data_IF_502566181496
#
_entry.id   IF_502566181496
#
_cell.length_a   1.000
_cell.length_b   1.000
_cell.length_c   1.000
_cell.angle_alpha   90.00
_cell.angle_beta   90.00
_cell.angle_gamma   90.00
#
_symmetry.space_group_name_H-M   'P 1'
#
loop_
_entity.id
_entity.type
_entity.pdbx_description
1 polymer ?
#
# COMPACT_ATOMS: atom_id res chain seq x y z
N UNK A 1 25.53 3.96 13.42
CA UNK A 1 25.24 4.79 14.67
C UNK A 1 24.13 5.41 14.50
N UNK A 2 23.21 4.23 15.84
CA UNK A 2 21.91 4.63 15.92
C UNK A 2 21.48 6.34 16.07
N UNK A 3 20.63 6.84 14.83
CA UNK A 3 20.07 8.50 15.29
C UNK A 3 18.54 8.45 15.92
N UNK A 4 18.96 9.12 17.04
CA UNK A 4 17.35 9.19 17.71
C UNK A 4 16.95 10.96 18.25
N UNK A 5 16.11 11.17 17.44
CA UNK A 5 15.39 12.88 17.49
C UNK A 5 14.70 12.58 18.99
N UNK A 6 15.06 13.44 19.94
CA UNK A 6 14.09 13.67 21.20
C UNK A 6 13.60 15.11 21.07
N UNK A 7 12.33 14.58 21.13
CA UNK A 7 11.69 16.45 20.87
C UNK A 7 10.57 16.61 22.32
N UNK A 8 11.39 17.36 22.90
CA UNK A 8 10.64 17.78 24.55
C UNK A 8 11.30 19.07 24.83
N UNK A 9 10.33 20.27 25.55
CA UNK A 9 10.35 22.00 25.80
C UNK A 9 11.03 21.71 26.83
N UNK A 10 11.43 20.47 27.75
CA UNK A 10 11.95 20.67 28.70
C UNK A 10 13.35 19.62 28.31
N UNK A 11 13.92 19.78 27.52
CA UNK A 11 14.81 18.62 27.03
C UNK A 11 15.94 18.93 27.94
N UNK A 12 16.40 20.06 28.43
CA UNK A 12 17.65 20.85 28.73
C UNK A 12 17.42 20.32 30.36
N UNK A 13 16.45 19.55 30.55
CA UNK A 13 16.35 18.63 32.14
C UNK A 13 16.46 17.58 31.54
N UNK A 14 16.72 17.12 30.69
CA UNK A 14 16.23 15.45 30.35
C UNK A 14 18.12 14.89 29.80
N UNK A 15 18.92 16.15 30.23
CA UNK A 15 20.86 15.75 29.56
C UNK A 15 21.32 14.36 30.67
N UNK A 16 21.03 14.28 31.80
CA UNK A 16 21.15 13.17 32.44
C UNK A 16 20.90 11.50 31.56
N UNK A 17 19.64 11.57 31.25
CA UNK A 17 19.06 10.86 30.60
C UNK A 17 19.87 10.53 29.17
N UNK A 18 19.94 11.56 28.14
CA UNK A 18 21.06 11.72 26.63
C UNK A 18 22.19 11.18 27.26
N UNK A 19 23.22 11.62 28.15
CA UNK A 19 24.27 11.02 28.45
C UNK A 19 24.44 10.04 28.50
N UNK A 20 23.39 9.24 29.98
CA UNK A 20 23.29 8.02 29.68
C UNK A 20 23.24 6.97 28.47
N UNK A 21 22.57 7.23 27.52
CA UNK A 21 21.63 6.63 26.01
C UNK A 21 23.35 6.50 25.25
N UNK A 22 23.74 8.14 25.31
CA UNK A 22 24.92 8.51 24.45
C UNK A 22 26.01 7.14 25.06
N UNK A 23 26.51 6.95 26.22
CA UNK A 23 27.24 6.12 26.96
C UNK A 23 26.66 4.76 26.20
N UNK A 24 25.36 3.95 26.07
CA UNK A 24 25.17 2.99 25.40
C UNK A 24 25.70 2.68 24.32
N UNK A 25 25.98 4.15 23.17
CA UNK A 25 26.28 4.43 21.81
C UNK A 25 25.37 4.48 20.64
N UNK A 26 24.05 5.39 21.41
CA UNK A 26 23.08 6.19 20.57
C UNK A 26 23.36 7.73 20.25
N UNK A 27 23.15 7.84 19.19
CA UNK A 27 23.33 9.48 18.85
C UNK A 27 21.87 9.62 18.99
N UNK A 28 21.90 11.33 20.33
CA UNK A 28 20.87 11.75 20.73
C UNK A 28 20.65 12.99 20.04
N UNK A 29 19.85 13.68 19.18
CA UNK A 29 19.59 14.87 18.68
C UNK A 29 18.13 16.08 19.33
N UNK A 30 18.87 16.71 20.41
CA UNK A 30 17.55 17.24 20.93
C UNK A 30 16.79 18.49 20.30
N UNK A 31 16.03 18.16 20.08
CA UNK A 31 14.76 19.64 19.73
C UNK A 31 13.80 19.67 20.80
N UNK A 32 13.48 20.88 20.78
CA UNK A 32 13.13 22.12 21.94
C UNK A 32 11.29 22.07 21.35
N UNK A 33 11.26 22.04 20.15
CA UNK A 33 9.34 22.05 19.58
C UNK A 33 9.49 21.70 18.42
N UNK A 34 8.17 20.99 18.22
CA UNK A 34 7.69 20.25 17.17
C UNK A 34 8.23 20.48 15.71
N UNK A 35 8.06 21.96 15.39
CA UNK A 35 8.77 23.41 14.41
C UNK A 35 10.09 22.51 14.36
N UNK A 36 10.67 22.75 15.20
CA UNK A 36 12.81 22.48 14.88
C UNK A 36 12.62 20.86 14.87
N UNK A 37 12.09 19.88 15.82
CA UNK A 37 12.12 18.72 15.38
C UNK A 37 11.62 18.57 13.81
N UNK A 38 10.54 19.00 12.88
CA UNK A 38 10.35 18.75 11.48
C UNK A 38 11.30 19.44 10.83
N UNK A 39 12.20 20.42 11.13
CA UNK A 39 13.11 21.06 10.34
C UNK A 39 14.65 20.24 10.24
N UNK A 40 14.77 19.26 11.65
CA UNK A 40 15.89 18.76 11.83
C UNK A 40 15.62 17.16 10.99
N UNK A 41 14.15 16.67 10.69
CA UNK A 41 13.69 15.56 9.82
C UNK A 41 13.89 15.79 8.50
N UNK A 42 14.30 17.10 7.77
CA UNK A 42 14.27 17.64 6.56
C UNK A 42 15.52 17.11 6.36
N UNK A 43 16.23 17.87 7.48
CA UNK A 43 17.66 17.63 7.05
C UNK A 43 18.60 16.14 7.42
N UNK A 44 18.43 15.94 7.97
CA UNK A 44 18.73 14.19 8.58
C UNK A 44 17.99 12.88 8.29
N UNK A 45 18.98 11.70 8.43
CA UNK A 45 17.53 10.63 9.02
C UNK A 45 17.66 10.18 10.39
N UNK A 46 16.66 9.79 10.86
CA UNK A 46 16.81 8.98 12.23
C UNK A 46 15.94 7.81 12.32
N UNK A 47 16.32 7.21 13.36
CA UNK A 47 15.94 5.40 13.59
C UNK A 47 14.74 5.66 14.19
N UNK A 48 14.48 7.06 15.18
CA UNK A 48 13.35 6.42 16.06
C UNK A 48 13.43 8.16 16.23
N UNK A 49 11.98 8.46 17.08
CA UNK A 49 11.67 9.52 17.80
C UNK A 49 11.25 9.42 18.57
N UNK A 50 11.99 10.24 19.78
CA UNK A 50 10.82 10.75 21.12
C UNK A 50 9.83 11.59 20.67
N UNK A 51 8.95 11.75 20.96
CA UNK A 51 8.22 13.26 20.99
C UNK A 51 7.18 13.02 22.16
N UNK A 52 7.61 14.66 22.98
CA UNK A 52 6.72 15.09 24.00
C UNK A 52 5.09 15.42 23.38
N UNK A 53 4.16 15.26 24.41
CA UNK A 53 2.82 15.76 23.78
C UNK A 53 2.73 17.12 24.22
N UNK A 54 2.68 17.56 25.37
CA UNK A 54 2.21 18.89 25.46
C UNK A 54 3.93 19.59 25.58
N UNK A 55 3.75 19.96 24.49
CA UNK A 55 5.14 21.49 23.83
C UNK A 55 3.94 22.86 23.53
N UNK A 56 4.86 23.69 23.96
CA UNK A 56 4.06 24.66 23.34
C UNK A 56 4.14 25.12 22.09
N UNK A 57 3.15 26.06 21.58
CA UNK A 57 3.08 26.51 19.57
C UNK A 57 2.51 24.72 19.13
N UNK A 58 3.21 23.66 18.31
CA UNK A 58 2.97 22.84 17.28
C UNK A 58 2.69 21.65 18.85
N UNK A 59 1.49 20.67 19.17
CA UNK A 59 1.40 19.72 19.58
C UNK A 59 1.94 18.46 19.35
N UNK A 60 2.76 17.65 20.33
CA UNK A 60 3.03 16.46 19.79
C UNK A 60 1.90 15.50 18.73
N UNK A 61 1.07 15.83 19.04
CA UNK A 61 -0.57 15.11 17.97
C UNK A 61 0.02 15.64 16.81
N UNK A 62 0.11 16.93 16.82
CA UNK A 62 -0.21 17.62 15.40
C UNK A 62 1.31 17.65 14.67
N UNK A 63 2.48 17.73 15.89
CA UNK A 63 3.56 17.47 14.90
C UNK A 63 3.67 15.57 14.42
N UNK A 64 3.64 14.67 15.12
CA UNK A 64 3.29 13.14 14.83
C UNK A 64 2.43 13.85 13.37
N UNK A 65 1.11 14.29 13.33
CA UNK A 65 0.74 13.93 11.99
C UNK A 65 1.00 14.35 10.73
N UNK A 66 1.51 15.74 10.60
CA UNK A 66 2.85 16.42 9.85
C UNK A 66 3.63 15.42 9.65
N UNK A 67 4.37 14.74 10.14
CA UNK A 67 5.37 14.23 10.14
C UNK A 67 5.18 12.79 9.96
N UNK A 68 4.24 12.15 10.13
CA UNK A 68 4.14 10.56 9.56
C UNK A 68 3.17 10.44 7.92
N UNK A 69 2.68 12.12 7.77
CA UNK A 69 2.74 12.23 5.52
C UNK A 69 3.99 12.36 5.16
N UNK A 70 5.03 12.72 6.04
CA UNK A 70 6.68 12.91 5.39
C UNK A 70 7.30 11.41 5.56
N UNK A 71 7.26 11.26 6.73
CA UNK A 71 8.32 9.89 7.02
C UNK A 71 7.53 9.28 7.62
N UNK A 72 6.69 8.07 7.37
CA UNK A 72 5.62 6.92 8.06
C UNK A 72 6.34 5.93 8.23
N UNK A 73 7.46 5.70 7.70
CA UNK A 73 8.50 4.71 8.47
C UNK A 73 8.78 4.41 9.85
N UNK A 74 9.02 5.93 10.35
CA UNK A 74 10.43 6.56 10.87
C UNK A 74 9.51 5.87 12.57
N UNK A 75 9.74 5.16 13.31
CA UNK A 75 9.07 4.58 14.70
C UNK A 75 8.75 6.03 15.68
N UNK A 76 7.50 6.50 16.02
CA UNK A 76 7.62 7.39 16.88
C UNK A 76 6.90 6.93 18.62
N UNK A 77 7.77 6.60 19.28
CA UNK A 77 7.04 7.08 20.91
C UNK A 77 6.74 8.43 21.17
N UNK A 78 5.79 8.19 21.81
CA UNK A 78 4.90 9.73 22.35
C UNK A 78 5.25 9.49 23.90
N UNK A 79 6.18 10.47 24.66
CA UNK A 79 6.05 10.81 25.57
C UNK A 79 4.86 11.52 26.58
N UNK A 80 4.26 11.44 27.40
CA UNK A 80 3.25 11.96 27.60
C UNK A 80 2.93 12.37 29.74
N UNK A 81 2.26 12.91 29.96
CA UNK A 81 2.23 13.22 31.53
C UNK A 81 0.28 12.59 32.03
N UNK A 82 0.07 12.55 31.05
CA UNK A 82 -1.52 11.97 30.97
C UNK A 82 -2.13 10.56 30.64
N UNK A 83 -2.72 9.89 31.84
CA UNK A 83 -2.78 8.44 30.54
C UNK A 83 -4.39 8.93 30.73
N UNK A 84 -5.18 9.95 29.87
CA UNK A 84 -6.02 10.61 29.83
C UNK A 84 -6.25 9.43 28.08
N UNK A 85 -6.78 8.30 28.41
CA UNK A 85 -7.68 7.39 27.51
C UNK A 85 -7.86 7.94 26.05
N UNK A 86 -8.60 9.00 25.89
CA UNK A 86 -8.40 9.76 24.54
C UNK A 86 -7.48 10.04 23.79
N UNK A 87 -6.25 10.76 24.20
CA UNK A 87 -5.16 11.32 23.89
C UNK A 87 -4.06 10.18 23.40
N UNK A 88 -4.61 9.26 24.44
CA UNK A 88 -3.80 7.58 23.64
C UNK A 88 -4.38 6.81 23.07
N UNK A 89 -6.02 7.21 22.73
CA UNK A 89 -6.67 6.41 21.07
C UNK A 89 -5.84 7.03 20.30
N UNK A 90 -6.13 8.71 19.86
CA UNK A 90 -5.74 9.76 18.93
C UNK A 90 -4.93 8.86 18.77
N UNK A 91 -3.47 8.83 19.54
CA UNK A 91 -2.19 8.64 19.33
C UNK A 91 -2.28 7.36 18.71
N UNK A 92 -2.79 6.29 19.04
CA UNK A 92 -2.70 5.39 18.84
C UNK A 92 -3.44 5.16 17.15
N UNK A 93 -4.70 5.79 16.80
CA UNK A 93 -5.06 6.40 15.63
C UNK A 93 -3.98 6.75 14.74
N UNK A 94 -3.46 7.29 15.41
CA UNK A 94 -2.14 8.01 14.42
C UNK A 94 -0.90 7.49 13.95
N UNK A 95 -1.05 5.80 14.12
CA UNK A 95 0.50 5.59 13.90
C UNK A 95 1.63 5.24 14.76
N UNK A 96 1.40 5.68 16.05
CA UNK A 96 2.42 5.57 17.21
C UNK A 96 3.45 4.16 17.38
N UNK A 97 4.38 4.03 17.52
CA UNK A 97 4.90 2.83 17.73
C UNK A 97 4.95 2.57 19.00
N UNK A 98 4.92 3.07 20.09
CA UNK A 98 4.78 2.99 21.71
C UNK A 98 4.51 4.42 22.13
N UNK A 99 4.19 4.44 23.47
CA UNK A 99 4.40 5.67 24.43
C UNK A 99 4.96 5.23 25.76
N UNK A 100 5.14 6.57 26.62
CA UNK A 100 5.56 6.54 27.43
C UNK A 100 5.20 7.15 28.81
N UNK A 101 4.97 7.07 29.77
CA UNK A 101 4.29 7.85 30.68
C UNK A 101 5.25 8.90 31.73
N UNK A 102 5.42 10.06 31.45
CA UNK A 102 6.26 10.78 32.52
C UNK A 102 6.01 10.54 34.13
N UNK A 103 6.90 10.57 34.87
CA UNK A 103 8.10 10.94 34.84
C UNK A 103 8.63 9.37 34.42
N UNK A 104 9.65 9.47 32.74
CA UNK A 104 10.00 8.15 32.25
C UNK A 104 11.66 7.74 33.12
N UNK A 105 12.12 6.65 33.35
CA UNK A 105 13.49 6.82 33.89
C UNK A 105 14.23 5.84 32.85
N UNK A 106 15.73 5.84 32.28
CA UNK A 106 16.76 5.90 30.95
C UNK A 106 16.47 4.42 31.21
N UNK A 107 16.22 3.12 31.78
CA UNK A 107 15.58 2.09 32.03
C UNK A 107 14.55 1.75 30.92
N UNK A 108 13.36 2.47 31.03
CA UNK A 108 12.24 2.70 30.28
C UNK A 108 12.16 3.11 28.81
N UNK A 109 13.25 4.31 28.77
CA UNK A 109 13.85 4.55 27.21
C UNK A 109 14.54 3.66 26.69
N UNK A 110 15.41 3.09 27.14
CA UNK A 110 16.74 1.94 26.40
C UNK A 110 15.77 0.84 26.00
N UNK A 111 14.88 0.62 26.60
CA UNK A 111 13.87 -1.17 26.85
C UNK A 111 12.75 -0.29 25.81
N UNK A 112 12.14 0.90 25.37
CA UNK A 112 11.57 1.37 24.22
C UNK A 112 12.41 1.85 22.96
N UNK A 113 13.42 1.84 23.14
CA UNK A 113 14.79 1.74 21.72
C UNK A 113 14.34 0.54 21.35
N UNK A 114 15.20 -0.70 22.25
CA UNK A 114 15.54 -1.24 21.77
C UNK A 114 14.27 -2.52 21.31
N UNK A 115 13.28 -2.04 21.83
CA UNK A 115 11.87 -3.06 21.25
C UNK A 115 11.36 -2.45 20.29
N UNK A 116 11.83 -1.24 19.52
CA UNK A 116 11.07 -0.38 18.18
C UNK A 116 12.25 -0.55 17.11
N UNK A 117 13.85 -0.27 17.29
CA UNK A 117 14.55 -0.64 16.62
C UNK A 117 14.80 -2.02 16.08
N UNK A 118 14.87 -2.89 17.22
CA UNK A 118 15.28 -4.30 16.71
C UNK A 118 13.81 -4.96 16.30
N UNK A 119 12.65 -4.52 16.19
CA UNK A 119 11.71 -4.80 15.64
C UNK A 119 11.70 -4.54 14.15
N UNK A 120 11.95 -3.19 13.77
CA UNK A 120 11.78 -3.43 12.54
C UNK A 120 13.10 -3.63 11.61
N UNK A 121 14.08 -4.00 12.19
CA UNK A 121 15.68 -4.39 12.10
C UNK A 121 15.10 -6.14 11.99
N UNK A 122 14.52 -6.49 12.34
CA UNK A 122 14.08 -7.97 12.53
C UNK A 122 13.01 -8.32 11.33
N UNK A 123 12.22 -7.29 11.14
CA UNK A 123 10.90 -6.96 10.28
C UNK A 123 11.52 -7.21 8.58
N UNK A 124 12.58 -6.10 8.85
CA UNK A 124 13.73 -5.98 7.45
C UNK A 124 14.64 -7.10 6.83
N UNK A 125 15.27 -7.64 7.88
CA UNK A 125 15.82 -8.96 7.72
C UNK A 125 14.73 -9.91 7.58
N UNK A 126 14.04 -10.51 7.73
CA UNK A 126 13.02 -11.38 7.35
C UNK A 126 12.09 -11.18 5.90
N UNK A 127 11.34 -10.16 5.71
CA UNK A 127 11.30 -9.72 4.44
C UNK A 127 12.37 -9.79 3.39
N UNK A 128 13.79 -9.21 3.93
CA UNK A 128 14.62 -9.34 2.61
C UNK A 128 14.92 -10.89 2.34
N UNK A 129 15.04 -11.48 3.46
CA UNK A 129 15.42 -12.95 3.48
C UNK A 129 13.93 -14.17 2.85
N UNK A 130 12.95 -13.67 3.01
CA UNK A 130 11.69 -14.15 2.06
C UNK A 130 11.82 -13.53 0.90
N UNK A 131 11.86 -12.27 0.73
CA UNK A 131 11.73 -12.07 -0.64
C UNK A 131 12.94 -12.25 -1.91
N UNK A 132 14.19 -12.53 -0.77
CA UNK A 132 15.30 -12.96 -1.93
C UNK A 132 14.68 -14.74 -2.17
N UNK A 133 13.91 -15.68 -1.41
CA UNK A 133 13.36 -16.76 -1.89
C UNK A 133 12.59 -16.77 -2.76
N UNK A 134 11.75 -16.16 -2.62
CA UNK A 134 10.73 -15.79 -3.76
C UNK A 134 10.98 -15.03 -5.18
N UNK A 135 12.17 -14.28 -4.69
CA UNK A 135 12.21 -13.92 -6.24
C UNK A 135 12.98 -14.75 -6.74
N UNK A 136 13.84 -15.85 -6.86
CA UNK A 136 14.16 -17.28 -7.38
C UNK A 136 13.09 -17.94 -8.02
N UNK A 137 12.16 -17.87 -7.17
CA UNK A 137 10.77 -18.72 -7.80
C UNK A 137 10.10 -18.53 -8.70
N UNK A 138 10.46 -16.41 -8.65
CA UNK A 138 9.29 -15.92 -9.77
C UNK A 138 10.34 -15.87 -10.74
N UNK A 139 11.50 -15.84 -10.74
CA UNK A 139 12.47 -15.63 -11.69
C UNK A 139 12.50 -17.02 -12.77
N UNK A 140 12.41 -18.27 -12.10
CA UNK A 140 12.48 -19.21 -12.60
C UNK A 140 11.40 -19.46 -13.36
N UNK A 141 9.70 -19.44 -12.40
CA UNK A 141 8.64 -19.21 -13.07
C UNK A 141 8.42 -18.13 -14.68
N UNK A 142 9.08 -17.04 -14.49
CA UNK A 142 9.09 -16.25 -15.55
C UNK A 142 9.39 -16.61 -16.71
N UNK A 143 11.04 -17.73 -16.76
CA UNK A 143 11.58 -18.54 -17.59
C UNK A 143 11.18 -19.62 -18.48
N UNK A 144 9.84 -19.97 -17.59
CA UNK A 144 8.73 -20.95 -18.09
C UNK A 144 7.78 -20.19 -19.37
N UNK A 145 7.12 -21.25 -19.87
CA UNK A 145 5.50 -20.92 -20.50
C UNK A 145 4.76 -20.91 -19.73
N UNK A 146 3.86 -19.69 -19.44
CA UNK A 146 2.91 -19.65 -18.59
C UNK A 146 1.69 -19.84 -19.24
N UNK A 147 0.29 -20.08 -18.54
CA UNK A 147 -0.95 -19.62 -18.98
C UNK A 147 -1.55 -18.63 -18.10
N UNK A 148 -2.23 -18.13 -18.40
CA UNK A 148 -3.28 -16.59 -17.80
C UNK A 148 -3.05 -17.01 -16.11
N UNK A 149 -3.64 -18.02 -15.71
CA UNK A 149 -3.67 -18.42 -14.17
C UNK A 149 -2.54 -18.00 -13.67
N UNK A 150 -1.49 -19.06 -14.42
CA UNK A 150 -0.03 -18.64 -13.82
C UNK A 150 0.37 -17.24 -13.91
N UNK A 151 0.23 -16.30 -14.58
CA UNK A 151 0.20 -15.10 -14.56
C UNK A 151 -0.49 -14.14 -13.63
N UNK A 152 -1.84 -14.42 -13.75
CA UNK A 152 -2.36 -14.30 -12.41
C UNK A 152 -1.65 -13.92 -10.74
N UNK A 153 -0.93 -15.00 -10.54
CA UNK A 153 -0.28 -15.58 -9.82
C UNK A 153 0.51 -14.78 -9.21
N UNK A 154 1.75 -14.77 -10.56
CA UNK A 154 2.95 -13.65 -10.44
C UNK A 154 2.32 -12.53 -10.06
N UNK A 155 1.30 -12.00 -10.65
CA UNK A 155 1.05 -10.64 -10.62
C UNK A 155 0.82 -10.19 -9.29
N UNK A 156 -0.09 -10.59 -8.66
CA UNK A 156 -0.60 -11.18 -7.09
C UNK A 156 0.43 -10.74 -6.07
N UNK A 157 1.93 -12.08 -6.61
CA UNK A 157 3.15 -12.29 -5.70
C UNK A 157 4.00 -10.86 -6.00
N UNK A 158 3.95 -10.37 -7.30
CA UNK A 158 4.74 -9.56 -7.38
C UNK A 158 3.86 -7.79 -6.19
N UNK A 159 2.68 -7.74 -6.59
CA UNK A 159 1.98 -6.95 -5.65
C UNK A 159 2.14 -7.19 -4.24
N UNK A 160 2.12 -8.12 -3.65
CA UNK A 160 2.37 -8.40 -2.25
C UNK A 160 3.64 -8.24 -1.71
N UNK A 161 4.77 -8.31 -2.46
CA UNK A 161 6.30 -8.03 -2.09
C UNK A 161 6.35 -6.48 -2.45
N UNK A 162 5.61 -6.11 -3.71
CA UNK A 162 5.59 -4.05 -3.04
C UNK A 162 4.99 -3.81 -1.97
N UNK A 163 3.87 -3.79 -1.52
CA UNK A 163 3.14 -3.77 -0.66
C UNK A 163 4.39 -3.90 0.69
N UNK A 164 4.74 -5.34 0.98
CA UNK A 164 5.58 -6.06 2.33
C UNK A 164 7.01 -4.75 1.75
N UNK A 165 7.93 -4.41 1.06
CA UNK A 165 8.99 -4.15 0.95
C UNK A 165 8.42 -2.56 1.03
N UNK A 166 7.67 -1.90 0.32
CA UNK A 166 7.13 -0.52 1.33
C UNK A 166 7.20 -0.53 2.39
N UNK A 167 6.57 -1.32 3.23
CA UNK A 167 6.64 -1.13 5.12
C UNK A 167 7.93 -1.13 5.45
N UNK A 168 8.76 -2.42 4.65
CA UNK A 168 9.81 -2.31 5.26
C UNK A 168 10.77 -1.42 5.16
N UNK A 169 10.75 -0.34 3.80
CA UNK A 169 11.58 0.71 3.81
C UNK A 169 12.99 0.10 3.10
N UNK A 170 12.86 -0.68 2.76
CA UNK A 170 14.20 -1.48 2.34
C UNK A 170 14.46 -1.24 0.87
N UNK A 171 15.08 0.48 0.79
CA UNK A 171 15.39 0.67 -0.63
C UNK A 171 16.52 0.68 -1.95
N UNK A 172 16.77 -0.78 -1.09
CA UNK A 172 17.92 -1.64 -1.75
C UNK A 172 16.96 -2.59 -2.20
N UNK A 173 16.30 -3.67 -1.82
CA UNK A 173 15.71 -4.23 -2.40
C UNK A 173 14.36 -3.54 -3.37
N UNK A 174 13.96 -3.25 -2.58
CA UNK A 174 13.06 -2.09 -3.82
C UNK A 174 13.19 -2.03 -5.32
N UNK A 175 14.57 -1.68 -5.10
CA UNK A 175 15.14 -1.40 -6.99
C UNK A 175 15.29 -2.95 -7.55
N UNK A 176 15.54 -3.84 -6.46
CA UNK A 176 15.53 -5.28 -7.22
C UNK A 176 13.92 -5.82 -7.75
N UNK A 177 12.96 -5.37 -6.84
CA UNK A 177 11.75 -5.75 -7.13
C UNK A 177 11.25 -4.90 -8.33
N UNK A 178 11.30 -3.82 -8.44
CA UNK A 178 11.27 -3.07 -10.10
C UNK A 178 11.69 -3.37 -11.16
N UNK A 179 13.29 -4.44 -11.17
CA UNK A 179 13.84 -4.68 -12.08
C UNK A 179 12.96 -6.09 -12.03
N UNK A 180 12.44 -6.92 -11.19
CA UNK A 180 11.73 -7.88 -11.69
C UNK A 180 10.48 -7.51 -12.16
N UNK A 181 9.80 -6.64 -11.76
CA UNK A 181 8.45 -6.11 -12.45
C UNK A 181 8.98 -5.47 -13.77
N UNK A 182 9.71 -5.16 -14.18
CA UNK A 182 10.20 -5.05 -15.76
C UNK A 182 10.14 -6.21 -16.32
N UNK A 183 10.57 -7.17 -15.64
CA UNK A 183 10.96 -8.51 -16.82
C UNK A 183 9.36 -9.18 -16.73
N UNK A 184 8.48 -8.82 -15.88
CA UNK A 184 7.26 -9.69 -15.54
C UNK A 184 6.67 -8.92 -17.06
N UNK A 185 6.74 -7.77 -16.82
CA UNK A 185 5.73 -6.78 -17.88
C UNK A 185 6.10 -7.10 -19.04
N UNK A 186 7.60 -7.43 -19.48
CA UNK A 186 8.49 -7.69 -20.93
C UNK A 186 7.77 -8.42 -21.39
N UNK A 187 7.75 -9.87 -20.35
CA UNK A 187 7.43 -11.39 -20.34
C UNK A 187 5.72 -11.26 -20.79
N UNK A 188 4.96 -10.95 -20.01
CA UNK A 188 3.45 -10.81 -19.88
C UNK A 188 3.02 -10.15 -21.42
N UNK A 189 3.64 -8.93 -22.11
CA UNK A 189 3.66 -8.36 -22.89
C UNK A 189 3.86 -8.99 -24.24
N UNK A 190 4.48 -10.01 -24.32
CA UNK A 190 4.83 -10.98 -25.48
C UNK A 190 3.48 -12.07 -25.52
N UNK A 191 3.52 -12.61 -24.00
CA UNK A 191 2.23 -13.41 -23.79
C UNK A 191 0.80 -13.08 -24.80
N UNK A 192 0.45 -11.13 -23.99
CA UNK A 192 -0.52 -11.31 -24.43
C UNK A 192 -0.71 -11.08 -26.38
N UNK A 193 0.54 -10.66 -26.35
CA UNK A 193 0.62 -10.15 -27.88
C UNK A 193 0.16 -11.59 -28.79
N UNK A 194 0.16 -12.53 -28.33
CA UNK A 194 0.58 -13.86 -29.00
C UNK A 194 -0.60 -14.69 -28.58
N UNK A 195 -1.70 -14.53 -27.67
CA UNK A 195 -2.25 -14.72 -27.64
C UNK A 195 -4.13 -14.16 -27.74
N UNK A 196 -3.92 -12.70 -27.82
CA UNK A 196 -5.34 -11.89 -27.53
C UNK A 196 -5.82 -12.11 -28.76
N UNK A 197 -5.31 -12.03 -30.23
CA UNK A 197 -6.15 -12.16 -30.83
C UNK A 197 -7.41 -13.64 -30.70
N UNK A 198 -6.10 -14.60 -30.55
CA UNK A 198 -7.01 -16.18 -30.55
C UNK A 198 -8.56 -16.11 -29.46
N UNK A 199 -8.23 -14.86 -28.57
CA UNK A 199 -8.94 -14.94 -27.24
C UNK A 199 -10.06 -14.34 -27.57
N UNK A 200 -10.24 -13.35 -28.66
CA UNK A 200 -10.84 -12.33 -29.13
C UNK A 200 -12.02 -13.29 -30.13
N UNK A 201 -11.33 -14.38 -31.02
CA UNK A 201 -11.98 -15.62 -31.50
C UNK A 201 -12.84 -16.63 -30.88
N UNK A 202 -13.04 -16.47 -29.41
CA UNK A 202 -12.92 -17.36 -28.36
C UNK A 202 -11.88 -18.76 -27.94
N UNK A 203 -11.31 -18.81 -28.57
CA UNK A 203 -10.27 -19.31 -28.19
C UNK A 203 -9.14 -19.40 -27.00
N UNK A 204 -9.31 -20.46 -26.24
CA UNK A 204 -8.81 -20.35 -24.61
C UNK A 204 -9.17 -19.11 -24.29
N UNK A 205 -9.91 -18.44 -23.92
CA UNK A 205 -10.63 -16.79 -23.85
C UNK A 205 -10.53 -16.89 -22.13
N UNK A 206 -9.65 -16.18 -21.24
CA UNK A 206 -10.05 -15.86 -20.08
C UNK A 206 -10.68 -14.82 -19.59
N UNK A 207 -11.48 -14.58 -18.67
CA UNK A 207 -11.87 -14.16 -17.87
C UNK A 207 -11.83 -12.68 -18.62
N UNK A 208 -12.64 -12.08 -19.27
CA UNK A 208 -11.90 -10.52 -20.21
C UNK A 208 -13.33 -9.54 -20.04
N UNK A 209 -13.30 -8.20 -19.81
CA UNK A 209 -14.03 -7.08 -19.53
C UNK A 209 -15.72 -7.66 -20.08
N UNK A 210 -15.68 -8.30 -21.80
CA UNK A 210 -17.13 -8.16 -22.23
C UNK A 210 -17.77 -9.47 -21.64
N UNK A 211 -16.98 -10.34 -20.80
CA UNK A 211 -17.90 -10.93 -20.00
C UNK A 211 -18.02 -11.66 -19.29
N UNK A 212 -17.09 -10.77 -18.15
CA UNK A 212 -17.50 -10.89 -16.83
C UNK A 212 -18.92 -10.45 -16.45
N UNK A 213 -19.83 -9.51 -16.70
CA UNK A 213 -20.86 -9.56 -16.58
C UNK A 213 -21.74 -10.88 -15.97
N UNK A 214 -21.87 -11.46 -17.11
CA UNK A 214 -22.58 -12.66 -17.79
C UNK A 214 -21.78 -13.70 -16.71
N UNK A 215 -20.84 -13.65 -16.56
CA UNK A 215 -20.02 -15.32 -15.95
C UNK A 215 -19.71 -15.12 -14.44
N UNK A 216 -19.43 -13.66 -13.94
CA UNK A 216 -19.57 -13.31 -12.78
C UNK A 216 -20.82 -12.40 -11.65
N UNK A 217 -21.24 -11.86 -12.50
CA UNK A 217 -22.42 -10.97 -12.19
C UNK A 217 -24.20 -11.92 -12.13
N UNK A 218 -24.55 -12.07 -13.52
CA UNK A 218 -25.30 -12.43 -13.50
C UNK A 218 -25.81 -13.68 -12.83
N UNK A 219 -25.40 -14.66 -12.75
CA UNK A 219 -25.23 -15.74 -11.60
C UNK A 219 -25.68 -15.61 -10.39
N UNK A 220 -25.01 -14.74 -10.00
CA UNK A 220 -25.20 -14.31 -8.23
C UNK A 220 -26.78 -13.49 -8.02
N UNK A 221 -27.71 -12.75 -8.99
CA UNK A 221 -28.41 -12.22 -9.48
C UNK A 221 -29.75 -13.24 -8.90
N UNK A 222 -30.14 -12.93 -8.01
CA UNK A 222 -31.83 -13.59 -7.51
C UNK A 222 -32.99 -12.37 -7.44
N UNK A 223 -34.11 -12.86 -7.31
CA UNK A 223 -35.04 -12.00 -7.19
C UNK A 223 -35.49 -11.89 -5.71
N UNK A 224 -35.34 -12.82 -4.91
CA UNK A 224 -35.13 -12.89 -3.49
C UNK A 224 -34.04 -11.90 -2.54
N UNK A 225 -32.80 -11.13 -2.96
CA UNK A 225 -31.80 -10.43 -2.57
C UNK A 225 -31.26 -9.35 -3.72
N UNK A 226 -31.12 -7.89 -2.70
CA UNK A 226 -30.93 -7.12 -3.76
C UNK A 226 -29.29 -7.22 -3.97
N UNK A 227 -28.93 -7.35 -4.91
CA UNK A 227 -27.70 -7.54 -5.64
C UNK A 227 -27.05 -6.02 -6.04
N UNK A 228 -25.69 -5.36 -5.49
CA UNK A 228 -25.16 -4.23 -5.92
C UNK A 228 -24.22 -4.78 -6.65
N UNK A 229 -23.96 -4.40 -7.88
CA UNK A 229 -22.49 -3.79 -8.83
C UNK A 229 -22.13 -2.89 -8.65
N UNK A 230 -20.64 -2.88 -7.75
CA UNK A 230 -19.90 -1.32 -7.53
C UNK A 230 -18.72 -1.59 -8.59
N UNK A 231 -18.59 -0.80 -9.67
CA UNK A 231 -17.70 -0.67 -10.26
C UNK A 231 -16.41 0.71 -10.00
N UNK A 232 -15.73 0.21 -9.89
CA UNK A 232 -14.67 1.35 -9.04
C UNK A 232 -13.63 1.50 -10.74
N UNK A 233 -13.68 3.13 -11.06
CA UNK A 233 -12.94 2.91 -12.19
C UNK A 233 -11.43 3.49 -11.92
N UNK A 234 -10.34 2.90 -12.56
CA UNK A 234 -9.28 3.36 -12.23
C UNK A 234 -8.59 2.42 -10.56
N UNK A 235 -9.51 1.89 -10.23
CA UNK A 235 -8.93 1.07 -8.89
C UNK A 235 -7.57 0.58 -9.59
N UNK A 236 -6.74 0.37 -9.07
CA UNK A 236 -4.99 -1.12 -8.97
C UNK A 236 -5.71 -1.92 -8.13
N UNK A 237 -4.49 -2.97 -8.42
CA UNK A 237 -4.77 -3.84 -7.41
C UNK A 237 -4.03 -4.03 -5.86
N UNK A 238 -3.48 -3.18 -6.12
CA UNK A 238 -1.81 -2.93 -5.13
C UNK A 238 -3.23 -1.91 -4.17
N UNK A 239 -4.19 -0.85 -4.44
CA UNK A 239 -5.00 -0.50 -3.77
C UNK A 239 -6.36 -1.11 -3.15
N UNK A 240 -6.60 -1.70 -4.16
CA UNK A 240 -7.47 -2.96 -3.68
C UNK A 240 -7.20 -3.56 -2.20
N UNK A 241 -5.44 -4.58 -2.44
CA UNK A 241 -5.00 -4.64 -1.10
C UNK A 241 -4.91 -4.32 0.57
N UNK A 242 -4.46 -2.73 0.02
CA UNK A 242 -4.48 -2.00 0.76
C UNK A 242 -6.04 -1.47 1.68
N UNK A 243 -6.82 -1.51 1.04
CA UNK A 243 -8.21 -1.41 1.50
C UNK A 243 -9.37 -2.36 1.86
N UNK A 244 -8.96 -3.02 1.91
CA UNK A 244 -9.66 -4.77 1.55
C UNK A 244 -9.63 -5.30 3.33
N UNK A 245 -8.66 -4.70 4.12
CA UNK A 245 -8.76 -4.95 5.64
C UNK A 245 -9.92 -4.45 6.03
N UNK A 246 -9.79 -2.95 5.73
CA UNK A 246 -11.34 -2.39 6.10
C UNK A 246 -12.88 -2.53 5.89
N UNK A 247 -12.62 -3.44 4.31
CA UNK A 247 -13.90 -3.74 3.99
C UNK A 247 -14.07 -5.29 4.79
N UNK A 248 -13.40 -5.98 4.74
CA UNK A 248 -13.55 -7.17 5.45
C UNK A 248 -14.20 -7.03 7.47
N UNK A 249 -14.18 -6.00 7.72
CA UNK A 249 -14.80 -5.83 8.89
C UNK A 249 -16.30 -5.84 8.91
N UNK A 250 -17.29 -5.55 8.07
CA UNK A 250 -18.20 -5.28 7.75
C UNK A 250 -18.93 -6.18 6.14
N UNK A 251 -18.23 -6.81 5.74
CA UNK A 251 -18.12 -7.97 4.70
C UNK A 251 -17.32 -9.06 4.77
N UNK A 252 -17.91 -9.97 4.13
CA UNK A 252 -17.46 -11.36 3.85
C UNK A 252 -16.94 -11.50 2.28
N UNK A 253 -15.22 -11.67 1.86
CA UNK A 253 -15.00 -12.15 0.24
C UNK A 253 -15.75 -13.47 0.26
N UNK A 254 -15.92 -13.72 -0.79
CA UNK A 254 -16.67 -14.77 -1.32
C UNK A 254 -15.74 -15.75 -2.29
N UNK A 255 -15.06 -14.52 -2.86
CA UNK A 255 -13.86 -14.68 -4.36
C UNK A 255 -13.25 -13.41 -4.67
N UNK A 256 -11.90 -13.71 -5.01
CA UNK A 256 -10.98 -12.42 -5.39
C UNK A 256 -10.31 -12.76 -6.68
N UNK A 257 -10.82 -12.43 -7.83
CA UNK A 257 -10.46 -12.92 -9.02
C UNK A 257 -9.84 -12.05 -9.57
N UNK A 258 -9.17 -11.95 -10.52
CA UNK A 258 -8.30 -11.23 -11.39
C UNK A 258 -8.79 -11.56 -13.12
N UNK A 259 -9.37 -10.97 -14.03
CA UNK A 259 -9.32 -10.54 -14.74
C UNK A 259 -8.65 -10.10 -16.06
N UNK A 260 -8.79 -10.39 -16.96
CA UNK A 260 -7.93 -9.61 -18.27
C UNK A 260 -8.54 -8.32 -19.04
N UNK A 261 -8.31 -7.33 -18.62
CA UNK A 261 -9.00 -6.28 -19.54
C UNK A 261 -8.72 -5.97 -21.13
N UNK A 262 -10.25 -5.76 -21.45
CA UNK A 262 -9.89 -5.83 -23.16
C UNK A 262 -8.47 -4.50 -23.66
N UNK A 263 -8.22 -4.38 -24.60
CA UNK A 263 -7.60 -3.36 -25.61
C UNK A 263 -8.05 -2.86 -26.13
N UNK A 264 -7.96 -1.19 -26.41
CA UNK A 264 -7.41 -0.93 -25.38
C UNK A 264 -7.92 -0.53 -24.18
N UNK A 265 -7.44 -0.34 -23.05
CA UNK A 265 -8.09 -0.68 -21.54
C UNK A 265 -8.85 0.81 -21.21
N UNK A 266 -8.85 1.67 -22.15
CA UNK A 266 -9.49 3.43 -21.94
C UNK A 266 -11.01 2.77 -21.85
N UNK A 267 -11.42 3.73 -20.80
CA UNK A 267 -12.76 3.53 -20.29
C UNK A 267 -13.89 3.55 -21.48
N UNK A 268 -14.09 4.07 -22.32
CA UNK A 268 -15.31 3.86 -23.16
C UNK A 268 -14.97 2.33 -24.03
N UNK A 269 -13.81 1.95 -24.18
CA UNK A 269 -14.16 0.41 -24.31
C UNK A 269 -14.17 -0.82 -23.42
N UNK A 270 -13.37 -0.64 -22.41
CA UNK A 270 -13.42 -1.42 -21.54
C UNK A 270 -14.83 -1.52 -20.89
N UNK A 271 -15.08 -0.24 -20.22
CA UNK A 271 -16.29 -0.07 -18.78
C UNK A 271 -17.71 -0.46 -20.08
N UNK A 272 -18.13 0.30 -20.91
CA UNK A 272 -18.75 -0.11 -22.16
C UNK A 272 -19.12 -2.00 -22.55
N UNK A 273 -17.78 -2.49 -22.64
CA UNK A 273 -17.69 -4.08 -22.71
C UNK A 273 -18.36 -4.80 -21.59
N UNK A 274 -18.05 -4.29 -20.36
CA UNK A 274 -18.26 -4.98 -19.01
C UNK A 274 -19.99 -4.98 -19.08
N UNK A 275 -20.57 -3.36 -19.48
CA UNK A 275 -21.85 -3.40 -19.36
C UNK A 275 -22.74 -4.03 -20.49
N UNK A 276 -22.51 -3.67 -21.61
CA UNK A 276 -23.09 -4.39 -23.18
C UNK A 276 -22.69 -5.94 -23.00
N UNK A 277 -22.05 -6.40 -22.41
CA UNK A 277 -21.25 -8.43 -22.44
C UNK A 277 -20.92 -8.35 -24.15
N UNK A 278 -20.61 -7.58 -24.44
CA UNK A 278 -19.87 -7.60 -25.93
C UNK A 278 -18.95 -7.00 -26.53
N UNK A 279 -17.49 -7.51 -27.07
CA UNK A 279 -16.89 -6.71 -27.79
C UNK A 279 -16.71 -5.02 -27.99
N UNK A 280 -16.15 -4.17 -28.60
CA UNK A 280 -16.16 -2.95 -28.87
C UNK A 280 -16.53 -3.00 -30.26
N UNK A 281 -16.15 -3.59 -31.34
CA UNK A 281 -16.51 -4.22 -32.83
C UNK A 281 -17.83 -4.48 -32.71
N UNK A 282 -18.54 -5.43 -31.42
CA UNK A 282 -19.52 -5.92 -31.90
C UNK A 282 -20.72 -4.43 -31.48
N UNK A 283 -20.22 -4.05 -29.99
CA UNK A 283 -21.13 -2.65 -29.89
C UNK A 283 -21.33 -1.74 -31.19
N UNK A 284 -20.06 -1.35 -31.81
CA UNK A 284 -20.18 -0.43 -32.71
C UNK A 284 -21.15 -1.17 -33.44
N UNK A 285 -21.26 -2.13 -33.87
CA UNK A 285 -21.79 -3.22 -35.48
C UNK A 285 -23.29 -3.16 -34.99
N UNK A 286 -23.42 -3.49 -33.90
CA UNK A 286 -25.12 -3.93 -33.20
C UNK A 286 -25.65 -2.15 -32.81
N UNK A 287 -24.95 -1.41 -32.73
CA UNK A 287 -25.45 0.07 -31.61
C UNK A 287 -24.73 0.90 -32.08
N UNK A 288 -24.28 0.80 -33.80
CA UNK A 288 -23.80 2.33 -34.20
C UNK A 288 -23.93 3.80 -33.66
N UNK A 289 -25.52 3.75 -33.14
CA UNK A 289 -26.19 5.07 -33.01
C UNK A 289 -25.57 5.55 -31.97
N UNK A 290 -25.37 4.58 -30.43
CA UNK A 290 -24.88 4.41 -29.64
C UNK A 290 -23.19 4.67 -29.39
N UNK A 291 -22.26 4.16 -30.82
CA UNK A 291 -21.38 4.17 -30.64
C UNK A 291 -20.90 5.53 -30.62
N UNK A 292 -19.62 6.01 -30.20
CA UNK A 292 -18.87 7.29 -30.49
C UNK A 292 -17.73 7.32 -29.97
N UNK A 293 -16.70 7.71 -30.89
CA UNK A 293 -15.25 7.84 -30.57
C UNK A 293 -14.59 8.47 -29.56
N UNK A 294 -13.08 8.32 -29.22
CA UNK A 294 -12.31 8.93 -28.12
C UNK A 294 -12.76 10.43 -28.76
N UNK A 295 -12.82 11.25 -29.38
CA UNK A 295 -13.08 12.65 -29.87
C UNK A 295 -14.93 13.29 -29.06
N UNK A 296 -15.45 12.42 -28.81
CA UNK A 296 -17.01 13.00 -28.72
C UNK A 296 -16.90 12.48 -27.38
N UNK A 297 -17.59 13.47 -26.69
CA UNK A 297 -18.05 13.92 -25.15
C UNK A 297 -19.36 12.88 -25.06
N UNK A 298 -19.50 12.16 -23.85
CA UNK A 298 -20.31 11.80 -23.36
C UNK A 298 -20.52 10.41 -23.69
N UNK A 299 -19.31 9.81 -25.00
CA UNK A 299 -19.25 7.77 -25.50
C UNK A 299 -19.07 7.25 -23.86
N UNK A 300 -18.52 8.00 -22.90
CA UNK A 300 -17.75 7.12 -21.92
C UNK A 300 -18.96 5.95 -21.34
N UNK A 301 -20.35 6.32 -20.76
CA UNK A 301 -20.76 6.25 -20.14
C UNK A 301 -22.58 5.59 -21.21
N UNK A 302 -22.14 5.27 -22.17
CA UNK A 302 -23.48 5.02 -23.39
C UNK A 302 -24.07 3.58 -22.52
N UNK A 303 -23.59 2.70 -22.06
CA UNK A 303 -24.51 1.33 -21.50
C UNK A 303 -24.44 1.10 -19.58
N UNK A 304 -24.23 2.12 -19.28
CA UNK A 304 -24.42 2.33 -17.63
C UNK A 304 -25.97 2.89 -17.68
N UNK A 305 -26.45 3.88 -18.76
CA UNK A 305 -26.97 4.54 -18.45
C UNK A 305 -28.52 4.03 -18.91
#
# INVERSE_FOLDING_TARGET
MINILWTDDEIDLLKPHIIYLEEKGYNIVPAKSGDEALELLDENNFDLIFLDENMPGLSGLDTLNILKEKHSSIPVVMITKSEEEQIMEEAIGSKISDYLIKPVNPSQILLAIKKNIDTNRLIEETTTRNYQQDFRNISITLSSKLNTSEWYKIYKKLIYWELEIERSGDKGIEQILEMQKNEANTQYFKFVKDNYQDWLDGVDTPLMSHNIFKEKVLPLMNDNKPTYFVLIDNLRYDQWEVIKPDLLCNFNIISDDIYTSILPTSTQYSRNAIFAGLLPSEIQRRFPKMWKNDEDEGGKNMFEE
#
